data_IF_462771700920
#
_entry.id   IF_462771700920
#
_cell.length_a   1.000
_cell.length_b   1.000
_cell.length_c   1.000
_cell.angle_alpha   90.00
_cell.angle_beta   90.00
_cell.angle_gamma   90.00
#
_symmetry.space_group_name_H-M   'P 1'
#
loop_
_entity.id
_entity.type
_entity.pdbx_description
1 polymer ?
#
# COMPACT_ATOMS: atom_id res chain seq x y z
N UNK A 1 16.98 1.66 9.72
CA UNK A 1 15.89 2.24 10.61
C UNK A 1 16.61 3.79 10.83
N UNK A 2 18.03 3.74 10.93
CA UNK A 2 18.08 5.49 11.71
C UNK A 2 18.00 6.10 9.88
N UNK A 3 17.92 5.50 8.64
CA UNK A 3 17.96 6.44 7.58
C UNK A 3 16.75 6.78 7.19
N UNK A 4 15.65 6.60 7.80
CA UNK A 4 14.43 7.24 7.19
C UNK A 4 13.92 8.53 7.79
N UNK A 5 14.64 8.97 9.01
CA UNK A 5 14.75 10.09 9.58
C UNK A 5 15.98 10.88 9.21
N UNK A 6 17.18 10.33 8.84
CA UNK A 6 18.00 10.80 8.89
C UNK A 6 17.72 11.66 7.08
N UNK A 7 17.18 10.75 6.20
CA UNK A 7 16.14 11.58 5.42
C UNK A 7 15.35 12.36 5.12
N UNK A 8 14.55 12.08 5.85
CA UNK A 8 13.01 13.12 6.32
C UNK A 8 13.53 14.29 6.55
N UNK A 9 15.03 14.72 7.60
CA UNK A 9 15.43 15.70 7.90
C UNK A 9 16.24 16.53 7.06
N UNK A 10 17.15 15.78 5.97
CA UNK A 10 17.74 16.47 5.16
C UNK A 10 16.41 16.58 3.84
N UNK A 11 15.25 16.22 3.92
CA UNK A 11 14.67 16.95 2.61
C UNK A 11 13.74 17.81 3.50
N UNK A 12 13.51 17.77 4.74
CA UNK A 12 12.90 19.24 5.22
C UNK A 12 13.51 20.35 5.81
N UNK A 13 15.20 19.96 6.20
CA UNK A 13 16.62 21.38 5.52
C UNK A 13 16.59 21.92 4.26
N UNK A 14 15.81 20.98 3.54
CA UNK A 14 15.91 21.79 1.90
C UNK A 14 14.55 22.48 1.42
N UNK A 15 14.08 22.66 2.49
CA UNK A 15 12.41 23.12 2.48
C UNK A 15 11.29 22.74 1.90
N UNK A 16 11.02 21.32 1.79
CA UNK A 16 10.53 20.14 1.62
C UNK A 16 9.61 19.88 2.50
N UNK A 17 8.15 20.49 1.92
CA UNK A 17 6.91 19.54 3.33
C UNK A 17 6.63 18.10 2.79
N UNK A 18 6.65 17.24 3.51
CA UNK A 18 7.09 15.93 4.02
C UNK A 18 5.68 15.40 4.15
N UNK A 19 4.52 14.66 3.58
CA UNK A 19 3.31 14.34 3.73
C UNK A 19 3.61 13.14 4.68
N UNK A 20 3.91 12.24 4.57
CA UNK A 20 4.69 11.03 4.95
C UNK A 20 5.69 10.41 5.01
N UNK A 21 5.75 9.93 6.12
CA UNK A 21 7.30 9.40 6.22
C UNK A 21 7.15 8.09 7.31
N UNK A 22 7.19 6.71 7.01
CA UNK A 22 6.89 5.95 7.52
C UNK A 22 7.52 4.57 7.24
N UNK A 23 7.81 3.56 8.23
CA UNK A 23 7.96 2.32 7.73
C UNK A 23 7.06 1.38 7.38
N UNK A 24 7.02 0.86 6.01
CA UNK A 24 6.47 -0.23 5.41
C UNK A 24 7.22 -1.43 4.79
N UNK A 25 6.40 -2.16 4.63
CA UNK A 25 6.77 -3.54 4.34
C UNK A 25 6.39 -3.61 2.65
N UNK A 26 7.81 -3.69 1.72
CA UNK A 26 8.13 -3.59 -0.02
C UNK A 26 7.89 -4.64 0.06
N UNK A 27 7.43 -5.38 -0.64
CA UNK A 27 7.44 -6.76 -1.38
C UNK A 27 8.55 -6.64 -2.25
N UNK A 28 9.41 -7.66 -2.27
CA UNK A 28 10.61 -7.69 -3.66
C UNK A 28 10.00 -8.42 -4.47
N UNK A 29 8.61 -9.04 -4.75
CA UNK A 29 8.49 -9.53 -6.33
C UNK A 29 6.78 -9.50 -6.15
N UNK A 30 6.09 -9.01 -7.22
CA UNK A 30 4.53 -8.63 -7.45
C UNK A 30 4.08 -10.03 -7.94
N UNK A 31 2.66 -10.32 -7.22
CA UNK A 31 2.28 -11.45 -7.83
C UNK A 31 0.41 -10.73 -8.10
N UNK A 32 1.00 -10.91 -9.76
CA UNK A 32 -0.01 -10.99 -10.73
C UNK A 32 -1.48 -11.21 -10.46
N UNK A 33 -2.29 -10.66 -10.64
CA UNK A 33 -3.69 -11.60 -9.77
C UNK A 33 -4.94 -10.79 -11.67
N UNK A 34 -4.92 -11.92 -12.41
CA UNK A 34 -5.90 -11.92 -13.06
C UNK A 34 -7.13 -12.03 -13.78
N UNK A 35 -7.56 -12.85 -12.23
CA UNK A 35 -8.54 -13.33 -12.23
C UNK A 35 -10.03 -12.40 -11.18
N UNK A 36 -10.49 -11.57 -11.76
CA UNK A 36 -11.84 -10.80 -11.57
C UNK A 36 -12.14 -11.36 -10.18
N UNK A 37 -12.69 -12.77 -9.76
CA UNK A 37 -13.84 -13.19 -8.84
C UNK A 37 -12.05 -12.95 -7.88
N UNK A 38 -11.28 -13.91 -7.79
CA UNK A 38 -10.24 -13.82 -7.35
C UNK A 38 -9.64 -12.48 -6.60
N UNK A 39 -9.88 -11.28 -7.52
CA UNK A 39 -9.33 -9.68 -7.03
C UNK A 39 -10.27 -9.29 -6.45
N UNK A 40 -11.55 -9.59 -6.20
CA UNK A 40 -12.39 -9.18 -5.69
C UNK A 40 -12.66 -9.69 -4.02
N UNK A 41 -12.31 -10.89 -4.18
CA UNK A 41 -12.39 -11.61 -2.76
C UNK A 41 -10.68 -10.69 -2.09
N UNK A 42 -9.59 -10.44 -2.31
CA UNK A 42 -8.42 -9.82 -2.34
C UNK A 42 -9.13 -8.47 -1.71
N UNK A 43 -9.81 -7.44 -2.59
CA UNK A 43 -9.75 -6.17 -2.62
C UNK A 43 -10.80 -5.72 -0.97
N UNK A 44 -12.08 -7.00 -1.38
CA UNK A 44 -12.90 -7.02 0.23
C UNK A 44 -12.30 -7.22 1.35
N UNK A 45 -11.10 -8.40 1.31
CA UNK A 45 -10.08 -8.57 2.52
C UNK A 45 -9.16 -7.58 2.96
N UNK A 46 -8.77 -7.30 2.30
CA UNK A 46 -8.10 -5.41 2.61
C UNK A 46 -8.19 -4.31 3.03
N UNK A 47 -9.87 -3.91 2.61
CA UNK A 47 -10.56 -3.34 2.91
C UNK A 47 -10.99 -3.49 4.48
N UNK A 48 -11.11 -4.65 4.86
CA UNK A 48 -12.05 -5.52 5.79
C UNK A 48 -10.86 -5.31 6.85
N UNK A 49 -9.66 -5.50 6.81
CA UNK A 49 -8.58 -5.31 7.45
C UNK A 49 -7.89 -3.92 7.64
N UNK A 50 -8.44 -3.03 6.79
CA UNK A 50 -7.83 -1.40 6.88
C UNK A 50 -8.95 -0.93 7.97
N UNK A 51 -10.12 -1.54 8.14
CA UNK A 51 -11.22 -0.59 8.75
C UNK A 51 -11.55 -1.47 10.05
N UNK A 52 -10.23 -2.60 10.33
CA UNK A 52 -10.39 -2.93 11.74
C UNK A 52 -9.39 -1.98 12.55
N UNK A 53 -9.69 -1.43 13.86
CA UNK A 53 -8.84 -0.29 14.84
C UNK A 53 -7.69 -0.69 15.50
N UNK A 54 -7.49 -2.31 15.65
CA UNK A 54 -6.22 -2.90 15.66
C UNK A 54 -5.53 -2.92 14.63
N UNK A 55 -5.98 -2.94 13.52
CA UNK A 55 -4.95 -2.85 12.47
C UNK A 55 -4.03 -1.83 12.09
N UNK A 56 -2.97 -1.95 12.29
CA UNK A 56 -2.12 -0.56 12.14
C UNK A 56 -1.10 -0.26 10.56
N UNK A 57 -0.87 -1.47 9.35
CA UNK A 57 -0.65 -1.11 8.21
C UNK A 57 -0.88 -2.88 7.87
N UNK A 58 -1.77 -2.28 6.58
CA UNK A 58 -1.95 -3.84 5.90
C UNK A 58 -0.68 -3.44 4.60
N UNK A 59 -0.54 -4.61 4.11
CA UNK A 59 0.48 -4.58 3.23
C UNK A 59 0.07 -5.87 2.58
N UNK A 60 0.32 -5.58 0.69
CA UNK A 60 0.27 -7.01 -0.25
C UNK A 60 1.13 -7.01 -1.31
N UNK A 61 1.55 -8.05 -1.89
CA UNK A 61 2.28 -8.04 -2.96
C UNK A 61 1.60 -8.18 -3.97
N UNK A 62 0.33 -8.30 -4.17
CA UNK A 62 -0.92 -7.85 -4.83
C UNK A 62 -0.36 -7.24 -6.44
N UNK A 63 -0.48 -7.26 -7.63
CA UNK A 63 -0.75 -6.37 -8.66
C UNK A 63 -2.38 -7.01 -9.23
N UNK A 64 -3.01 -5.86 -9.26
CA UNK A 64 -4.46 -6.07 -9.93
C UNK A 64 -4.41 -4.80 -10.63
N UNK A 65 -4.73 -5.82 -11.80
CA UNK A 65 -4.63 -4.02 -12.93
C UNK A 65 -5.67 -3.27 -13.07
N UNK A 66 -5.67 -2.01 -13.33
CA UNK A 66 -6.99 -1.02 -12.87
C UNK A 66 -7.87 -1.10 -13.94
N UNK A 67 -7.93 -1.73 -14.88
CA UNK A 67 -9.15 -2.44 -15.71
C UNK A 67 -9.83 -3.37 -14.85
N UNK A 68 -9.18 -4.30 -13.99
CA UNK A 68 -9.81 -5.40 -13.05
C UNK A 68 -10.55 -4.09 -12.35
N UNK A 69 -10.01 -3.54 -11.72
CA UNK A 69 -10.57 -2.80 -10.10
C UNK A 69 -11.36 -1.90 -10.68
N UNK A 70 -11.65 -1.30 -11.87
CA UNK A 70 -12.59 -0.12 -12.17
C UNK A 70 -13.78 -1.64 -12.80
N UNK A 71 -13.81 -2.68 -12.75
CA UNK A 71 -15.14 -3.47 -13.41
C UNK A 71 -15.46 -3.97 -11.72
N UNK A 72 -14.74 -3.72 -10.84
CA UNK A 72 -15.00 -4.36 -9.85
C UNK A 72 -15.57 -2.81 -8.52
N UNK A 73 -15.44 -1.83 -8.97
CA UNK A 73 -16.34 -0.92 -9.11
C UNK A 73 -17.78 -0.16 -9.70
N UNK A 74 -18.07 -0.88 -10.13
CA UNK A 74 -18.92 -0.79 -11.56
C UNK A 74 -20.17 -1.54 -10.92
#
# INVERSE_FOLDING_TARGET
>A
YQDLNTVKHNLEQAGMKIEKAELIFHAKEQMKIDNESTAGKIVRLMEALEEDEDVTLVSSNFDISEEILEKLHA
#
